data_IF_604816922607
#
_entry.id   IF_604816922607
#
_cell.length_a   1.000
_cell.length_b   1.000
_cell.length_c   1.000
_cell.angle_alpha   90.00
_cell.angle_beta   90.00
_cell.angle_gamma   90.00
#
_symmetry.space_group_name_H-M   'P 1'
#
loop_
_entity.id
_entity.type
_entity.pdbx_description
1 polymer ?
#
# COMPACT_ATOMS: atom_id res chain seq x y z
N UNK A 1 -28.18 -59.69 26.24
CA UNK A 1 -27.57 -60.53 25.12
C UNK A 1 -28.49 -60.68 24.15
N UNK A 2 -28.87 -59.71 23.40
CA UNK A 2 -29.98 -59.36 22.51
C UNK A 2 -29.89 -58.69 21.28
N UNK A 3 -28.73 -59.75 20.25
CA UNK A 3 -28.43 -59.39 19.19
C UNK A 3 -29.46 -59.29 18.09
N UNK A 4 -29.24 -57.94 17.54
CA UNK A 4 -30.35 -57.54 16.36
C UNK A 4 -29.34 -57.16 14.99
N UNK A 5 -28.94 -58.36 14.38
CA UNK A 5 -27.72 -58.02 13.19
C UNK A 5 -28.86 -58.61 11.56
N UNK A 6 -28.03 -57.94 10.58
CA UNK A 6 -28.53 -57.83 9.09
C UNK A 6 -30.77 -58.05 8.79
N UNK A 7 -31.11 -57.03 8.03
CA UNK A 7 -30.62 -57.08 6.54
C UNK A 7 -30.38 -55.66 5.90
N UNK A 8 -29.64 -55.52 4.96
CA UNK A 8 -29.78 -54.51 3.99
C UNK A 8 -29.64 -55.13 2.53
N UNK A 9 -31.15 -54.89 1.65
CA UNK A 9 -31.01 -54.91 0.06
C UNK A 9 -30.64 -53.83 -0.18
N UNK A 10 -30.01 -54.10 -1.79
CA UNK A 10 -29.28 -52.83 -2.21
C UNK A 10 -29.80 -52.59 -3.82
N UNK A 11 -29.24 -51.77 -4.31
CA UNK A 11 -29.99 -51.02 -5.80
C UNK A 11 -30.80 -49.99 -5.94
N UNK A 12 -30.43 -49.30 -6.70
CA UNK A 12 -30.07 -48.95 -8.25
C UNK A 12 -29.76 -47.33 -8.12
N UNK A 13 -28.84 -47.12 -9.22
CA UNK A 13 -28.33 -47.84 -10.55
C UNK A 13 -27.06 -46.73 -11.22
N UNK A 14 -26.87 -47.45 -11.70
CA UNK A 14 -24.87 -46.62 -12.24
C UNK A 14 -25.48 -46.52 -13.70
N UNK A 15 -25.19 -44.85 -14.12
CA UNK A 15 -25.09 -44.61 -15.48
C UNK A 15 -23.50 -44.34 -15.29
N UNK A 16 -22.88 -44.90 -16.74
CA UNK A 16 -20.98 -44.37 -17.28
C UNK A 16 -21.73 -43.52 -18.18
N UNK A 17 -20.90 -42.28 -18.45
CA UNK A 17 -20.87 -42.31 -19.98
C UNK A 17 -19.41 -41.49 -19.79
N UNK A 18 -18.20 -41.79 -20.67
CA UNK A 18 -17.03 -42.24 -20.84
C UNK A 18 -16.66 -42.30 -22.14
N UNK A 19 -16.78 -41.19 -22.99
CA UNK A 19 -16.65 -40.48 -24.53
C UNK A 19 -16.93 -39.25 -24.31
N UNK A 20 -15.64 -38.53 -25.09
CA UNK A 20 -14.98 -38.97 -26.18
C UNK A 20 -13.55 -37.82 -25.65
N UNK A 21 -11.98 -38.43 -25.72
CA UNK A 21 -11.01 -38.35 -26.62
C UNK A 21 -10.56 -36.26 -27.17
N UNK A 22 -9.26 -36.65 -26.71
CA UNK A 22 -8.29 -35.26 -27.31
C UNK A 22 -8.89 -34.13 -28.22
N UNK A 23 -8.16 -33.38 -26.96
CA UNK A 23 -7.68 -32.21 -27.93
C UNK A 23 -6.47 -31.65 -27.00
N UNK A 24 -5.45 -32.08 -26.95
CA UNK A 24 -4.07 -31.93 -26.57
C UNK A 24 -3.25 -30.38 -27.05
N UNK A 25 -2.50 -29.67 -26.63
CA UNK A 25 -2.08 -28.75 -27.26
C UNK A 25 -3.45 -27.10 -26.52
N UNK A 26 -2.60 -26.09 -25.86
CA UNK A 26 -1.38 -25.37 -26.28
C UNK A 26 -0.81 -24.91 -24.68
N UNK A 27 0.45 -25.25 -24.72
CA UNK A 27 1.86 -24.62 -23.43
C UNK A 27 2.06 -23.30 -24.22
N UNK A 28 1.40 -22.28 -23.95
CA UNK A 28 1.71 -21.23 -24.38
C UNK A 28 2.89 -20.13 -24.00
N UNK A 29 4.12 -21.05 -24.84
CA UNK A 29 5.28 -20.24 -24.19
C UNK A 29 5.96 -18.76 -23.90
N UNK A 30 6.52 -18.36 -22.41
CA UNK A 30 6.62 -17.22 -22.56
C UNK A 30 7.07 -15.72 -23.18
N UNK A 31 6.37 -14.88 -23.54
CA UNK A 31 7.26 -13.71 -23.67
C UNK A 31 7.43 -13.33 -22.64
N UNK A 32 9.01 -13.00 -22.35
CA UNK A 32 10.04 -11.72 -20.89
C UNK A 32 9.91 -10.64 -22.27
N UNK A 33 8.76 -9.40 -21.92
CA UNK A 33 9.04 -7.91 -22.69
C UNK A 33 10.31 -7.44 -21.81
N UNK A 34 11.47 -7.55 -22.88
CA UNK A 34 12.53 -6.40 -21.99
C UNK A 34 11.79 -5.40 -22.34
N UNK A 35 12.02 -4.45 -21.46
CA UNK A 35 12.98 -3.53 -21.35
C UNK A 35 12.67 -2.03 -22.36
N UNK A 36 11.90 -1.25 -21.95
CA UNK A 36 12.30 0.29 -23.09
C UNK A 36 11.67 1.13 -21.76
N UNK A 37 12.75 1.88 -21.19
CA UNK A 37 12.50 3.22 -20.31
C UNK A 37 12.88 4.27 -20.79
N UNK A 38 11.76 5.62 -21.75
CA UNK A 38 11.84 5.93 -22.29
C UNK A 38 11.04 7.42 -21.84
N UNK A 39 12.23 7.90 -20.90
CA UNK A 39 11.40 9.25 -20.22
C UNK A 39 11.41 9.95 -21.75
N UNK A 40 10.27 11.09 -21.60
CA UNK A 40 10.31 12.24 -22.86
C UNK A 40 11.01 13.13 -21.93
N UNK A 41 12.17 14.05 -22.14
CA UNK A 41 12.71 15.28 -21.33
C UNK A 41 11.97 16.22 -22.03
N UNK A 42 10.99 17.10 -20.81
CA UNK A 42 10.11 17.90 -21.64
C UNK A 42 10.54 19.13 -20.90
N UNK A 43 11.65 19.72 -21.95
CA UNK A 43 13.07 20.84 -22.45
C UNK A 43 11.72 22.22 -22.18
N UNK A 44 10.92 22.41 -21.44
CA UNK A 44 10.43 23.98 -21.24
C UNK A 44 11.34 25.11 -20.36
N UNK A 45 12.15 25.35 -20.84
CA UNK A 45 13.10 25.87 -20.51
C UNK A 45 12.88 27.96 -21.00
N UNK A 46 11.61 28.47 -19.64
CA UNK A 46 11.68 29.86 -20.23
C UNK A 46 12.58 31.03 -19.94
N UNK A 47 12.95 31.54 -20.68
CA UNK A 47 13.67 32.39 -20.54
C UNK A 47 12.93 33.83 -20.31
N UNK A 48 13.16 34.65 -19.75
CA UNK A 48 12.76 36.35 -19.24
C UNK A 48 13.53 36.85 -18.72
N UNK A 49 14.12 36.79 -19.44
CA UNK A 49 15.21 38.37 -19.82
C UNK A 49 14.97 39.89 -18.23
N UNK A 50 16.32 39.80 -17.88
CA UNK A 50 16.91 40.92 -17.48
C UNK A 50 15.93 42.66 -17.45
N UNK A 51 15.55 42.30 -16.29
CA UNK A 51 15.15 43.87 -16.11
C UNK A 51 15.89 44.72 -15.28
N UNK A 52 17.12 45.23 -16.19
CA UNK A 52 18.04 46.33 -15.37
C UNK A 52 17.22 47.42 -14.59
N UNK A 53 16.34 47.94 -13.43
CA UNK A 53 16.45 48.99 -12.72
C UNK A 53 17.52 49.95 -12.27
N UNK A 54 18.31 50.55 -12.40
CA UNK A 54 18.82 50.98 -11.24
C UNK A 54 18.34 52.31 -9.99
N UNK A 55 18.29 52.18 -9.25
CA UNK A 55 18.30 53.13 -8.07
C UNK A 55 18.33 54.87 -8.10
N UNK A 56 17.89 55.60 -8.65
CA UNK A 56 18.08 56.71 -8.95
C UNK A 56 18.61 57.57 -7.69
N UNK A 57 19.89 58.42 -8.03
CA UNK A 57 20.05 59.57 -7.11
C UNK A 57 18.90 60.63 -6.71
N UNK A 58 19.54 60.83 -5.28
CA UNK A 58 18.33 62.30 -4.37
C UNK A 58 19.63 62.38 -3.54
N UNK A 59 19.73 63.62 -3.17
CA UNK A 59 20.48 64.46 -1.90
C UNK A 59 19.49 65.56 -1.35
N UNK A 60 19.78 65.94 -0.50
CA UNK A 60 21.24 67.26 -0.22
C UNK A 60 20.84 67.52 1.28
N UNK A 61 21.96 67.70 2.12
CA UNK A 61 23.23 66.82 2.06
C UNK A 61 23.65 66.29 3.52
N UNK A 62 24.23 67.21 4.35
CA UNK A 62 25.24 67.46 5.25
C UNK A 62 23.94 67.80 7.12
N UNK A 63 24.91 66.42 7.60
CA UNK A 63 25.33 67.30 9.34
C UNK A 63 26.52 66.44 10.13
N UNK A 64 26.73 66.82 10.67
CA UNK A 64 27.23 66.13 12.28
C UNK A 64 28.42 64.94 12.80
N UNK A 65 29.05 64.37 13.77
CA UNK A 65 30.42 64.71 14.33
C UNK A 65 31.19 62.89 14.44
N UNK A 66 32.12 62.96 14.46
CA UNK A 66 32.98 61.93 14.48
C UNK A 66 32.87 61.01 15.68
N UNK A 67 32.15 59.62 15.16
CA UNK A 67 32.25 59.09 16.32
C UNK A 67 32.78 57.40 15.77
N UNK A 68 33.98 56.59 16.12
CA UNK A 68 33.98 55.43 16.17
C UNK A 68 34.00 54.50 15.08
N UNK A 69 34.56 54.18 13.97
CA UNK A 69 34.89 53.31 13.51
C UNK A 69 35.21 51.82 13.83
N UNK A 70 33.97 51.38 14.32
CA UNK A 70 33.68 49.77 14.57
C UNK A 70 33.20 49.11 13.65
N UNK A 71 34.15 48.30 13.08
CA UNK A 71 33.95 47.39 11.41
C UNK A 71 32.44 47.30 11.43
N UNK A 72 31.83 47.39 10.93
CA UNK A 72 30.52 46.99 9.89
C UNK A 72 30.96 45.14 9.12
N UNK A 73 31.52 44.44 9.95
CA UNK A 73 31.63 42.76 9.12
C UNK A 73 29.91 42.65 9.25
N UNK A 74 29.82 42.22 7.28
CA UNK A 74 28.65 41.18 7.39
C UNK A 74 28.39 40.91 8.10
N UNK A 75 27.12 40.61 9.26
CA UNK A 75 26.30 39.58 9.82
C UNK A 75 26.60 38.03 8.84
N UNK A 76 27.98 37.72 9.02
CA UNK A 76 27.50 35.74 7.88
C UNK A 76 26.47 35.21 8.49
N UNK A 77 24.86 35.97 7.86
CA UNK A 77 23.84 34.68 7.67
C UNK A 77 24.44 32.97 7.09
N UNK A 78 24.48 32.55 8.30
CA UNK A 78 24.74 30.63 7.90
C UNK A 78 23.70 30.42 6.67
N UNK A 79 23.98 31.04 5.17
CA UNK A 79 23.25 30.36 4.21
C UNK A 79 23.98 28.89 4.31
N UNK A 80 22.86 27.91 5.23
CA UNK A 80 23.00 26.75 5.39
C UNK A 80 22.39 26.43 3.79
N UNK A 81 23.10 25.52 2.85
CA UNK A 81 23.22 25.31 1.42
C UNK A 81 21.66 24.90 1.24
N UNK A 82 21.51 24.98 0.86
CA UNK A 82 20.14 24.46 -0.13
C UNK A 82 20.16 23.48 -0.85
N UNK A 83 20.23 22.78 0.12
CA UNK A 83 20.50 21.04 -0.35
C UNK A 83 18.52 20.46 -0.92
N UNK A 84 18.96 20.65 -2.33
CA UNK A 84 18.04 20.02 -3.95
C UNK A 84 18.60 18.99 -3.79
N UNK A 85 18.14 17.55 -2.95
CA UNK A 85 18.66 16.81 -3.30
C UNK A 85 18.04 15.78 -2.57
N UNK A 86 18.37 13.99 -2.65
CA UNK A 86 17.21 12.69 -2.42
C UNK A 86 17.05 13.24 -0.95
N UNK A 87 15.61 13.00 -0.68
CA UNK A 87 14.48 13.22 0.89
C UNK A 87 15.09 12.09 1.17
N UNK A 88 15.15 11.98 2.44
CA UNK A 88 14.82 10.50 3.24
C UNK A 88 13.37 9.83 3.24
N UNK A 89 13.23 8.91 2.39
CA UNK A 89 11.70 8.10 2.12
C UNK A 89 11.36 7.86 3.24
N UNK A 90 10.12 8.16 3.70
CA UNK A 90 9.18 7.96 4.95
C UNK A 90 9.64 6.44 5.00
N UNK A 91 9.56 5.66 6.57
CA UNK A 91 9.25 4.27 6.71
C UNK A 91 8.24 3.78 6.32
N UNK A 92 8.05 3.03 5.91
CA UNK A 92 6.79 2.02 6.01
C UNK A 92 6.56 1.65 7.19
N UNK A 93 5.36 1.38 7.03
CA UNK A 93 4.66 1.23 8.64
C UNK A 93 4.56 -0.14 8.80
N UNK A 94 4.08 -0.97 9.72
CA UNK A 94 4.43 -2.57 9.62
C UNK A 94 2.42 -3.07 9.24
N UNK A 95 2.45 -3.67 8.53
CA UNK A 95 1.32 -4.41 8.65
C UNK A 95 0.90 -6.00 8.83
N UNK A 96 0.32 -6.63 8.16
CA UNK A 96 -0.27 -8.08 8.42
C UNK A 96 -0.28 -8.68 6.52
N UNK A 97 0.64 -9.76 6.00
CA UNK A 97 0.83 -9.94 5.14
C UNK A 97 -0.33 -10.70 4.49
N UNK A 98 -1.09 -10.20 3.72
CA UNK A 98 -2.33 -11.06 3.51
C UNK A 98 -3.82 -9.82 4.27
N UNK A 99 -3.82 -8.91 4.78
CA UNK A 99 -4.29 -8.17 4.97
C UNK A 99 -4.69 -6.74 4.37
N UNK A 100 -5.62 -5.97 4.34
CA UNK A 100 -6.37 -5.36 3.75
C UNK A 100 -6.38 -3.86 5.00
N UNK A 101 -6.62 -2.67 4.50
CA UNK A 101 -6.49 -1.79 5.00
C UNK A 101 -7.47 -1.52 6.23
N UNK A 102 -7.30 -1.42 7.88
CA UNK A 102 -8.23 -1.00 8.88
C UNK A 102 -8.99 0.24 8.73
N UNK A 103 -9.00 1.16 7.76
CA UNK A 103 -10.19 2.21 7.86
C UNK A 103 -11.61 1.46 6.81
N UNK A 104 -11.69 -0.19 6.72
CA UNK A 104 -12.75 -0.64 5.96
C UNK A 104 -13.57 -1.31 6.94
N UNK A 105 -14.89 -1.10 6.97
CA UNK A 105 -16.01 -1.81 8.14
C UNK A 105 -15.91 -2.64 7.76
N UNK A 106 -15.76 -3.32 6.31
CA UNK A 106 -15.55 -5.05 6.50
C UNK A 106 -14.21 -5.10 5.67
N UNK A 107 -13.25 -5.85 6.27
CA UNK A 107 -11.79 -6.11 6.01
C UNK A 107 -11.30 -7.62 6.67
N UNK A 108 -10.22 -8.32 5.34
CA UNK A 108 -9.44 -9.11 5.68
C UNK A 108 -8.49 -8.37 6.72
N UNK A 109 -8.20 -9.59 7.96
CA UNK A 109 -7.15 -9.70 8.83
C UNK A 109 -6.06 -10.12 8.70
N UNK A 110 -6.27 -11.20 7.42
CA UNK A 110 -5.33 -12.36 6.69
C UNK A 110 -6.45 -12.76 5.92
N UNK A 111 -5.36 -13.14 4.94
CA UNK A 111 -6.02 -14.38 3.44
C UNK A 111 -4.67 -15.36 3.37
N UNK A 112 -4.52 -16.63 3.44
CA UNK A 112 -3.53 -17.15 3.80
C UNK A 112 -3.90 -18.64 2.53
N UNK A 113 -2.92 -19.57 2.91
CA UNK A 113 -3.31 -20.91 2.15
C UNK A 113 -4.21 -22.02 2.50
N UNK A 114 -4.48 -21.71 4.04
CA UNK A 114 -5.18 -22.53 4.88
C UNK A 114 -6.97 -21.60 4.75
N UNK A 115 -6.72 -20.69 4.74
CA UNK A 115 -8.14 -19.62 5.36
C UNK A 115 -8.37 -18.12 5.17
N UNK A 116 -9.32 -17.73 5.72
CA UNK A 116 -9.66 -16.15 5.68
C UNK A 116 -9.89 -15.83 6.99
N UNK A 117 -9.42 -14.70 7.40
CA UNK A 117 -9.81 -14.17 8.65
C UNK A 117 -10.49 -12.85 8.44
N UNK A 118 -11.75 -12.40 8.66
CA UNK A 118 -12.28 -11.33 8.22
C UNK A 118 -12.69 -10.83 9.47
N UNK A 119 -12.85 -9.26 9.29
CA UNK A 119 -13.32 -8.38 10.60
C UNK A 119 -14.55 -7.46 9.90
N UNK A 120 -15.30 -7.35 10.72
CA UNK A 120 -16.85 -6.33 10.63
C UNK A 120 -16.26 -5.72 11.51
N UNK A 121 -16.59 -4.44 11.59
CA UNK A 121 -16.18 -3.09 12.25
C UNK A 121 -16.81 -2.11 11.91
N UNK A 122 -18.12 -1.91 11.95
CA UNK A 122 -18.95 -0.97 11.88
C UNK A 122 -19.62 -0.12 13.20
N UNK A 123 -20.41 0.72 13.37
CA UNK A 123 -20.32 1.79 14.12
C UNK A 123 -21.37 0.83 15.71
N UNK A 124 -21.79 0.25 15.41
CA UNK A 124 -22.94 -0.61 16.27
C UNK A 124 -22.61 -2.08 16.64
N UNK A 125 -21.48 -2.90 15.98
CA UNK A 125 -20.77 -4.24 16.06
C UNK A 125 -19.57 -4.18 15.63
N UNK A 126 -18.54 -4.99 16.22
CA UNK A 126 -17.72 -4.95 16.13
C UNK A 126 -17.26 -7.08 16.12
N UNK A 127 -17.39 -7.81 15.20
CA UNK A 127 -17.19 -9.19 14.82
C UNK A 127 -16.20 -9.60 13.63
N UNK A 128 -15.37 -11.10 14.20
CA UNK A 128 -14.24 -11.38 13.48
C UNK A 128 -14.87 -12.61 12.92
N UNK A 129 -14.61 -13.08 11.76
CA UNK A 129 -15.02 -14.42 11.08
C UNK A 129 -14.28 -15.26 10.60
N UNK A 130 -13.70 -16.55 10.94
CA UNK A 130 -12.49 -17.45 10.23
C UNK A 130 -13.04 -18.53 9.78
N UNK A 131 -12.94 -18.62 8.74
CA UNK A 131 -13.27 -18.96 7.18
C UNK A 131 -12.21 -20.02 7.02
N UNK A 132 -11.68 -21.79 6.77
CA UNK A 132 -11.25 -22.34 6.36
C UNK A 132 -11.54 -23.05 4.73
N UNK A 133 -10.62 -22.84 3.85
CA UNK A 133 -10.52 -23.31 2.88
C UNK A 133 -10.79 -24.87 2.47
N UNK A 134 -10.79 -26.12 3.28
CA UNK A 134 -10.92 -26.70 3.57
C UNK A 134 -11.66 -27.06 4.86
N UNK A 135 -13.10 -27.55 4.58
CA UNK A 135 -14.08 -27.29 5.61
C UNK A 135 -14.33 -28.38 6.07
N UNK A 136 -13.16 -29.82 6.26
CA UNK A 136 -12.97 -30.87 6.83
C UNK A 136 -11.98 -30.57 7.88
N UNK A 137 -10.99 -29.47 7.90
CA UNK A 137 -10.17 -29.29 9.01
C UNK A 137 -11.49 -28.42 10.10
N UNK A 138 -11.83 -27.56 10.10
CA UNK A 138 -12.66 -26.76 10.56
C UNK A 138 -13.65 -26.40 9.82
N UNK A 139 -14.97 -25.84 11.00
CA UNK A 139 -16.27 -25.61 10.72
C UNK A 139 -15.51 -23.83 11.05
N UNK A 140 -16.88 -23.15 10.08
CA UNK A 140 -16.20 -21.42 9.72
C UNK A 140 -16.75 -20.75 11.27
N UNK A 141 -15.61 -19.80 11.84
CA UNK A 141 -16.37 -19.19 13.46
C UNK A 141 -16.26 -18.09 13.66
N UNK A 142 -17.32 -18.07 14.30
CA UNK A 142 -18.31 -16.53 14.53
C UNK A 142 -17.24 -16.15 16.04
N UNK A 143 -16.69 -14.64 16.06
CA UNK A 143 -16.34 -14.09 17.28
C UNK A 143 -16.72 -13.04 17.39
N UNK A 144 -17.16 -12.46 18.13
CA UNK A 144 -17.62 -11.11 18.86
C UNK A 144 -16.17 -10.61 19.15
N UNK A 145 -15.62 -9.29 18.57
CA UNK A 145 -14.49 -8.69 18.15
C UNK A 145 -14.34 -7.34 19.90
N UNK A 146 -15.28 -7.76 21.32
CA UNK A 146 -15.02 -6.73 22.38
C UNK A 146 -14.14 -5.94 22.74
N UNK A 147 -12.68 -6.56 22.11
CA UNK A 147 -11.35 -6.13 22.16
C UNK A 147 -10.97 -5.50 21.55
N UNK A 148 -11.34 -5.10 20.51
CA UNK A 148 -11.02 -4.56 18.91
C UNK A 148 -9.54 -4.86 18.82
N UNK A 149 -9.57 -5.76 18.35
CA UNK A 149 -8.20 -7.25 17.71
C UNK A 149 -8.39 -6.41 16.40
N UNK A 150 -7.08 -5.85 15.70
CA UNK A 150 -6.48 -5.47 14.57
C UNK A 150 -5.40 -6.40 14.27
N UNK A 151 -5.33 -7.00 14.77
CA UNK A 151 -4.05 -8.44 13.37
C UNK A 151 -4.06 -9.86 14.03
N UNK A 152 -4.22 -10.60 13.15
CA UNK A 152 -4.21 -11.95 12.90
C UNK A 152 -3.73 -12.61 12.33
#
# INVERSE_FOLDING_TARGET
LNDNAVETPSFSKRIINDEEEDDDLMLASGRPRQRSHILEDDDNSVDVTLLKAGSSLSKEEDEDDQANSIHNLPLVTSQRPFYDGPMPTPRQKPFQSGSTPMHLTHRFMVWNSVGIIRCYNDEQDNAIDVEFHDTSIHHATHLSNTLNYTVA
#
